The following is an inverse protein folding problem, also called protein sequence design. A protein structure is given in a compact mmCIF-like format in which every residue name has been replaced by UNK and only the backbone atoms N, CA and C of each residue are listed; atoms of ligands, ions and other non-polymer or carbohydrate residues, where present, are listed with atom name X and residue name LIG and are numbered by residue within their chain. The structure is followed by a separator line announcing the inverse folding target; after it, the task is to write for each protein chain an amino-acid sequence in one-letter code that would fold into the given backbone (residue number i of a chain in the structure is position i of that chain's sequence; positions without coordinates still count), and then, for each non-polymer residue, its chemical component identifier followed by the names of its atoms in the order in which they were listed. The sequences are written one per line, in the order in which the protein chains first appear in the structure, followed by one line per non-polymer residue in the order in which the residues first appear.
data_IF_306676495393
#
_entry.id   IF_306676495393
#
_cell.length_a   1.000
_cell.length_b   1.000
_cell.length_c   1.000
_cell.angle_alpha   90.00
_cell.angle_beta   90.00
_cell.angle_gamma   90.00
#
_symmetry.space_group_name_H-M   'P 1'
#
loop_
_entity.id
_entity.type
_entity.pdbx_description
1 polymer ?
#
# COMPACT_ATOMS: atom_id res chain seq x y z
N UNK A 1 -2.88 -11.47 -14.60
CA UNK A 1 -3.28 -11.29 -13.46
C UNK A 1 -1.84 -11.19 -12.71
N UNK A 2 -1.42 -10.36 -11.73
CA UNK A 2 0.36 -10.62 -11.44
C UNK A 2 0.26 -11.33 -10.13
N UNK A 3 0.61 -12.33 -10.10
CA UNK A 3 0.91 -13.63 -9.00
C UNK A 3 1.23 -12.92 -7.81
N UNK A 4 0.81 -13.27 -6.22
CA UNK A 4 1.59 -12.42 -5.07
C UNK A 4 3.17 -12.66 -5.10
N UNK A 5 3.77 -13.87 -5.67
CA UNK A 5 5.14 -13.88 -5.26
C UNK A 5 5.83 -13.13 -6.40
N UNK A 6 5.17 -12.96 -7.48
CA UNK A 6 6.19 -12.02 -8.59
C UNK A 6 5.65 -10.70 -8.19
N UNK A 7 4.99 -9.71 -6.97
CA UNK A 7 5.04 -8.75 -6.27
C UNK A 7 6.14 -8.92 -5.44
N UNK A 8 6.12 -9.80 -4.49
CA UNK A 8 7.20 -9.56 -3.50
C UNK A 8 8.43 -9.77 -3.92
N UNK A 9 8.59 -10.63 -5.15
CA UNK A 9 10.18 -10.68 -5.91
C UNK A 9 10.31 -9.20 -6.39
N UNK A 10 9.81 -8.12 -7.05
CA UNK A 10 9.85 -7.24 -7.63
C UNK A 10 9.64 -5.73 -7.10
N UNK A 11 8.85 -6.14 -5.73
CA UNK A 11 8.15 -4.43 -5.40
C UNK A 11 9.38 -3.59 -4.95
N UNK A 12 10.56 -4.43 -4.11
CA UNK A 12 11.68 -3.42 -3.60
C UNK A 12 12.57 -3.07 -4.58
N UNK A 13 12.84 -3.90 -5.92
CA UNK A 13 13.80 -2.71 -6.79
C UNK A 13 13.05 -2.24 -7.70
N UNK A 14 11.75 -2.29 -7.53
CA UNK A 14 10.74 -1.04 -8.39
C UNK A 14 10.54 -0.04 -7.56
N UNK A 15 10.43 0.08 -6.20
CA UNK A 15 10.53 1.09 -5.73
C UNK A 15 11.81 1.62 -5.24
N UNK A 16 12.82 1.15 -5.61
CA UNK A 16 14.04 1.62 -5.65
C UNK A 16 14.62 2.47 -7.18
N UNK A 17 14.12 1.99 -8.06
CA UNK A 17 13.97 2.60 -9.08
C UNK A 17 13.24 3.86 -9.28
N UNK A 18 11.91 3.70 -8.76
CA UNK A 18 11.40 5.15 -8.17
C UNK A 18 11.60 6.09 -7.24
N UNK A 19 12.32 6.01 -6.22
CA UNK A 19 12.78 6.26 -5.37
C UNK A 19 14.73 6.74 -6.31
N UNK A 20 15.33 6.52 -7.01
CA UNK A 20 16.34 6.79 -7.68
C UNK A 20 15.86 8.21 -8.73
N UNK A 21 14.76 7.87 -9.64
CA UNK A 21 14.18 8.19 -10.45
C UNK A 21 13.80 9.72 -9.90
N UNK A 22 13.07 9.83 -8.48
CA UNK A 22 12.48 11.36 -8.08
C UNK A 22 14.05 11.58 -7.91
N UNK A 23 14.89 11.48 -7.40
CA UNK A 23 16.60 11.97 -6.78
C UNK A 23 16.94 12.48 -8.14
N UNK A 24 17.09 12.09 -9.21
CA UNK A 24 17.61 12.02 -10.40
C UNK A 24 16.66 13.41 -11.03
N UNK A 25 15.31 13.75 -11.05
CA UNK A 25 14.55 14.72 -11.49
C UNK A 25 14.81 15.98 -10.60
N UNK A 26 15.58 15.87 -9.46
CA UNK A 26 15.70 16.92 -8.15
C UNK A 26 14.99 17.20 -6.97
N UNK A 27 14.79 16.03 -6.94
CA UNK A 27 13.88 15.86 -5.37
C UNK A 27 14.80 15.45 -4.14
N UNK A 28 15.38 16.49 -3.67
CA UNK A 28 15.89 16.65 -2.13
C UNK A 28 15.74 16.21 -1.15
N UNK A 29 16.59 15.67 -0.33
CA UNK A 29 15.54 15.73 1.06
C UNK A 29 14.81 14.31 1.29
N UNK A 30 15.04 13.45 0.34
CA UNK A 30 14.15 12.22 0.87
C UNK A 30 14.77 10.92 0.08
N UNK A 31 14.74 10.39 1.90
CA UNK A 31 15.41 9.54 1.93
C UNK A 31 14.73 7.69 1.40
N UNK A 32 15.23 7.01 0.75
CA UNK A 32 14.66 5.68 1.11
C UNK A 32 14.01 5.19 1.99
N UNK A 33 14.69 4.89 3.02
CA UNK A 33 13.70 4.86 4.32
C UNK A 33 12.01 5.42 4.02
N UNK A 34 12.24 6.75 3.89
CA UNK A 34 10.91 7.57 4.16
C UNK A 34 10.26 7.37 2.69
N UNK A 35 10.65 6.81 1.88
CA UNK A 35 10.25 6.16 0.39
C UNK A 35 9.54 4.93 0.75
N UNK A 36 10.34 4.18 1.67
CA UNK A 36 9.73 2.67 1.81
C UNK A 36 8.58 2.84 2.87
N UNK A 37 8.70 3.74 3.70
CA UNK A 37 7.57 4.25 4.67
C UNK A 37 5.96 4.93 4.15
N UNK A 38 6.49 5.93 3.07
CA UNK A 38 5.77 6.02 2.76
C UNK A 38 4.57 5.44 1.07
N UNK A 39 5.34 4.39 1.11
CA UNK A 39 4.83 3.09 0.18
C UNK A 39 3.93 2.36 1.09
N UNK A 40 4.82 1.78 2.27
CA UNK A 40 3.84 1.05 3.37
C UNK A 40 2.12 1.67 3.89
N UNK A 41 2.13 2.81 3.71
CA UNK A 41 1.10 3.63 4.26
C UNK A 41 0.31 4.16 2.69
N UNK A 42 0.77 3.86 1.42
CA UNK A 42 0.10 4.07 0.75
C UNK A 42 -0.86 2.40 0.14
N UNK A 43 -0.54 1.56 0.98
CA UNK A 43 -0.56 -0.12 0.59
C UNK A 43 -1.59 -0.02 2.15
N UNK A 44 -1.54 0.71 2.79
CA UNK A 44 -2.33 0.61 4.13
C UNK A 44 -3.47 1.59 3.73
N UNK A 45 -3.89 2.42 3.05
CA UNK A 45 -4.63 3.20 2.28
C UNK A 45 -5.69 2.46 1.45
N UNK A 46 -5.18 1.54 0.46
CA UNK A 46 -5.89 0.44 -0.19
C UNK A 46 -6.47 -0.65 0.64
N UNK A 47 -5.91 -0.90 2.14
CA UNK A 47 -7.14 -1.51 3.14
C UNK A 47 -8.10 -0.27 3.57
N UNK A 48 -7.87 0.80 4.13
CA UNK A 48 -9.05 1.46 4.55
C UNK A 48 -9.76 1.87 3.54
N UNK A 49 -9.70 2.05 1.77
CA UNK A 49 -10.68 2.15 1.38
C UNK A 49 -11.20 1.02 0.79
N UNK A 50 -10.71 -0.21 1.38
CA UNK A 50 -11.61 -1.51 1.25
C UNK A 50 -12.55 -1.47 1.94
N UNK A 51 -12.42 -1.22 3.48
CA UNK A 51 -13.27 -1.37 4.51
C UNK A 51 -14.63 -0.44 4.53
N UNK A 52 -14.35 0.98 3.64
CA UNK A 52 -14.96 2.38 3.49
C UNK A 52 -15.88 1.78 2.55
N UNK A 53 -15.37 1.40 1.34
CA UNK A 53 -16.16 0.52 0.07
C UNK A 53 -17.35 -0.19 0.86
N UNK A 54 -16.63 -0.95 1.33
CA UNK A 54 -18.06 -2.37 1.92
C UNK A 54 -18.89 -1.63 3.24
N UNK A 55 -18.49 -0.43 4.04
CA UNK A 55 -18.89 0.38 5.23
C UNK A 55 -20.13 1.23 4.36
N UNK A 56 -19.66 1.60 3.59
CA UNK A 56 -20.75 2.81 3.20
C UNK A 56 -21.38 3.23 2.48
N UNK A 57 -21.13 1.98 0.84
CA UNK A 57 -22.44 2.11 -0.31
C UNK A 57 -23.01 0.52 -0.16
N UNK A 58 -24.31 0.60 -0.68
CA UNK A 58 -25.46 0.01 -0.97
C UNK A 58 -24.41 -0.80 -2.52
N UNK A 59 -24.11 -1.64 -1.70
CA UNK A 59 -22.94 -3.05 -3.08
C UNK A 59 -23.76 -3.39 -3.68
N UNK A 60 -23.60 -3.87 -5.22
CA UNK A 60 -24.24 -5.08 -6.23
C UNK A 60 -23.47 -6.53 -5.42
N UNK A 61 -24.05 -7.45 -6.03
CA UNK A 61 -23.25 -8.60 -5.61
C UNK A 61 -22.01 -8.89 -6.25
N UNK A 62 -21.95 -8.29 -8.06
CA UNK A 62 -20.82 -8.38 -8.94
C UNK A 62 -19.30 -7.14 -8.24
N UNK A 63 -19.78 -6.36 -7.13
CA UNK A 63 -19.28 -5.00 -6.46
C UNK A 63 -18.67 -6.32 -5.50
N UNK A 64 -19.26 -6.64 -4.77
CA UNK A 64 -18.97 -7.38 -3.21
C UNK A 64 -18.00 -8.86 -3.86
N UNK A 65 -18.46 -9.31 -4.88
CA UNK A 65 -17.82 -10.49 -5.02
C UNK A 65 -16.08 -10.29 -6.05
N UNK A 66 -16.44 -9.16 -6.47
CA UNK A 66 -15.05 -8.66 -6.86
C UNK A 66 -13.79 -8.10 -5.03
N UNK A 67 -14.85 -7.21 -4.25
CA UNK A 67 -13.69 -7.26 -3.15
C UNK A 67 -13.47 -8.05 -2.55
N UNK A 68 -14.56 -9.49 -2.25
CA UNK A 68 -14.13 -10.51 -1.76
C UNK A 68 -13.23 -11.29 -2.21
N UNK A 69 -13.07 -11.58 -3.67
CA UNK A 69 -12.21 -12.71 -3.95
C UNK A 69 -11.03 -12.17 -4.95
N UNK A 70 -10.84 -10.69 -4.95
CA UNK A 70 -9.92 -10.22 -6.05
C UNK A 70 -9.29 -9.06 -5.33
N UNK A 71 -9.88 -8.20 -4.69
CA UNK A 71 -9.51 -7.05 -4.20
C UNK A 71 -8.97 -7.43 -2.40
N UNK A 72 -9.61 -7.64 -1.99
CA UNK A 72 -9.71 -8.29 -0.42
C UNK A 72 -7.81 -8.83 -0.11
N UNK A 73 -7.99 -10.22 -0.70
CA UNK A 73 -6.95 -11.25 -0.62
C UNK A 73 -5.72 -10.66 -1.16
N UNK A 74 -5.62 -9.59 -2.24
CA UNK A 74 -4.31 -9.25 -2.93
C UNK A 74 -4.23 -7.99 -1.65
N UNK A 75 -4.78 -6.84 -1.15
CA UNK A 75 -4.66 -5.65 -0.44
C UNK A 75 -4.30 -6.45 1.14
N UNK A 76 -4.92 -7.15 1.53
CA UNK A 76 -4.62 -7.81 2.70
C UNK A 76 -3.14 -8.60 3.14
N UNK A 77 -2.64 -9.55 2.05
CA UNK A 77 -1.42 -9.98 1.77
C UNK A 77 -0.43 -9.17 1.78
N UNK A 78 -0.75 -8.00 1.03
CA UNK A 78 0.56 -6.35 0.82
C UNK A 78 0.67 -6.01 2.40
N UNK A 79 -0.46 -5.57 3.06
CA UNK A 79 -0.46 -4.75 4.28
C UNK A 79 0.05 -5.99 5.40
N UNK A 80 -0.25 -7.07 5.57
CA UNK A 80 0.44 -8.38 6.26
C UNK A 80 2.35 -8.50 5.54
N UNK A 81 2.14 -8.63 4.76
CA UNK A 81 3.96 -8.92 4.35
C UNK A 81 4.34 -7.33 4.27
N UNK A 82 4.11 -6.36 4.04
CA UNK A 82 5.22 -5.13 4.49
C UNK A 82 4.81 -4.64 5.74
N UNK A 83 4.57 -5.43 6.87
CA UNK A 83 4.33 -4.96 8.18
C UNK A 83 3.53 -3.94 8.29
N UNK A 84 2.80 -3.57 7.30
CA UNK A 84 2.39 -2.02 7.42
C UNK A 84 1.93 -1.42 8.57
N UNK A 85 1.30 -2.11 9.64
CA UNK A 85 0.81 -1.37 10.81
C UNK A 85 2.05 -0.83 11.48
N UNK A 86 3.20 -0.58 11.37
CA UNK A 86 4.51 -0.10 12.22
C UNK A 86 4.04 1.43 12.11
N UNK A 87 3.94 1.85 10.58
CA UNK A 87 3.71 2.68 9.44
C UNK A 87 2.67 3.55 10.62
N UNK A 88 1.83 3.02 11.79
CA UNK A 88 0.47 3.66 12.29
C UNK A 88 1.51 4.26 13.32
N UNK A 89 2.30 3.60 13.84
CA UNK A 89 2.81 3.85 15.26
C UNK A 89 3.36 5.19 15.16
N UNK A 90 3.64 5.33 13.75
CA UNK A 90 4.97 6.88 13.47
C UNK A 90 4.03 7.88 13.19
N UNK A 91 3.10 7.93 12.97
CA UNK A 91 1.79 8.83 12.95
C UNK A 91 1.49 9.58 14.07
N UNK A 92 1.43 8.79 15.29
CA UNK A 92 1.10 9.26 16.49
C UNK A 92 1.92 10.19 16.91
N UNK A 93 3.00 10.46 16.06
CA UNK A 93 4.36 11.55 16.78
C UNK A 93 4.29 12.80 15.80
N UNK A 94 3.08 12.75 15.19
CA UNK A 94 3.04 14.47 14.55
C UNK A 94 1.63 14.72 14.13
N UNK A 95 1.09 15.08 15.17
CA UNK A 95 -0.02 15.91 15.11
C UNK A 95 -0.96 15.59 16.55
N UNK A 96 -0.84 15.89 17.97
CA UNK A 96 -2.18 16.76 18.57
C UNK A 96 -1.44 17.76 19.24
#
# INVERSE_FOLDING_TARGET
KVPIEDRRAHETELLKLYHDTLCENGVVDYSYDQCWDDYRMAVLDGFWKSVFVIANRRQTEAQLNLQRHVLGPRVFAAVLDLNSRETLSRLDTTQI
#
